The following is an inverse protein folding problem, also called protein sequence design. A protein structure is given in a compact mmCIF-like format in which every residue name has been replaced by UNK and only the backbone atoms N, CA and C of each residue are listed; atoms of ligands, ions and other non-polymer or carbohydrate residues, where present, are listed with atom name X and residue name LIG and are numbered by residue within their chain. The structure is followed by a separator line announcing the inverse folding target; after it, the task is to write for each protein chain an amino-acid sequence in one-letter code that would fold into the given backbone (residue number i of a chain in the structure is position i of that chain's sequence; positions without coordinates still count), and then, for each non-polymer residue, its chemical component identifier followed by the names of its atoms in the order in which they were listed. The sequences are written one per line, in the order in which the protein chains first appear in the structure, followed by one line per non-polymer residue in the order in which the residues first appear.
data_IF_389100762359
#
_entry.id   IF_389100762359
#
_cell.length_a   1.000
_cell.length_b   1.000
_cell.length_c   1.000
_cell.angle_alpha   90.00
_cell.angle_beta   90.00
_cell.angle_gamma   90.00
#
_symmetry.space_group_name_H-M   'P 1'
#
loop_
_entity.id
_entity.type
_entity.pdbx_description
1 polymer ?
#
# COMPACT_ATOMS: atom_id res chain seq x y z
N UNK A 1 -4.49 21.39 19.41
CA UNK A 1 -3.18 20.73 19.37
C UNK A 1 -2.22 21.34 18.21
N UNK A 2 -0.91 21.39 18.00
CA UNK A 2 -0.11 22.45 17.17
C UNK A 2 -0.19 21.60 15.80
N UNK A 3 -0.20 22.14 14.70
CA UNK A 3 -0.11 21.87 13.56
C UNK A 3 0.93 20.68 13.15
N UNK A 4 2.29 21.38 13.94
CA UNK A 4 3.51 20.54 13.99
C UNK A 4 3.86 19.19 14.34
N UNK A 5 2.71 19.10 15.57
CA UNK A 5 2.92 17.57 15.96
C UNK A 5 1.85 16.55 15.63
N UNK A 6 0.72 17.30 14.67
CA UNK A 6 -0.17 16.62 13.77
C UNK A 6 0.69 16.01 12.60
N UNK A 7 1.54 17.19 12.03
CA UNK A 7 2.44 16.47 10.91
C UNK A 7 3.51 15.39 11.25
N UNK A 8 4.32 15.14 12.49
CA UNK A 8 5.04 14.47 12.94
C UNK A 8 4.49 13.14 13.30
N UNK A 9 2.99 12.54 13.66
CA UNK A 9 2.77 11.54 13.82
C UNK A 9 2.50 11.30 12.56
N UNK A 10 1.99 11.90 11.84
CA UNK A 10 1.49 10.98 10.30
C UNK A 10 2.73 10.43 10.06
N UNK A 11 3.85 10.95 9.70
CA UNK A 11 5.02 10.96 9.11
C UNK A 11 5.53 9.83 9.84
N UNK A 12 5.55 9.77 11.51
CA UNK A 12 5.90 8.76 12.15
C UNK A 12 5.54 7.35 11.84
N UNK A 13 3.64 7.69 11.42
CA UNK A 13 3.05 6.57 11.12
C UNK A 13 3.34 5.70 9.70
N UNK A 14 3.64 6.44 9.01
CA UNK A 14 4.07 6.24 7.38
C UNK A 14 5.71 5.65 7.32
N UNK A 15 6.19 6.34 8.36
CA UNK A 15 7.72 5.28 8.61
C UNK A 15 7.35 3.76 9.32
N UNK A 16 6.74 4.15 10.36
CA UNK A 16 6.63 2.42 10.84
C UNK A 16 5.77 1.73 9.82
N UNK A 17 4.94 1.79 9.48
CA UNK A 17 4.28 0.81 7.75
C UNK A 17 5.42 0.75 6.74
N UNK A 18 6.45 1.47 6.63
CA UNK A 18 7.21 1.24 6.05
C UNK A 18 8.32 0.55 6.19
N UNK A 19 9.08 0.64 7.24
CA UNK A 19 9.76 -0.11 8.35
C UNK A 19 8.93 -1.95 8.17
N UNK A 20 7.76 -1.62 8.86
CA UNK A 20 7.18 -3.02 8.83
C UNK A 20 7.00 -4.36 7.83
N UNK A 21 6.54 -3.27 6.31
CA UNK A 21 7.04 -3.79 5.05
C UNK A 21 7.87 -3.91 4.78
N UNK A 22 8.99 -3.39 5.03
CA UNK A 22 10.78 -4.01 4.48
C UNK A 22 10.78 -5.08 5.20
N UNK A 23 10.64 -5.02 7.01
CA UNK A 23 11.45 -6.67 7.66
C UNK A 23 10.55 -7.21 7.22
N UNK A 24 9.23 -6.99 6.43
CA UNK A 24 8.88 -8.07 6.10
C UNK A 24 9.21 -8.65 4.35
N UNK A 25 10.39 -8.47 3.85
CA UNK A 25 10.77 -8.45 2.87
C UNK A 25 10.70 -7.74 1.33
N UNK A 26 9.84 -6.80 1.76
CA UNK A 26 8.66 -5.88 0.81
C UNK A 26 9.74 -4.68 0.72
N UNK A 27 10.01 -4.17 -0.77
CA UNK A 27 10.84 -3.44 -1.51
C UNK A 27 9.86 -1.91 -1.55
N UNK A 28 9.69 -1.24 -0.45
CA UNK A 28 8.89 -0.10 -0.09
C UNK A 28 9.37 1.45 -0.62
N UNK A 29 8.45 2.27 -1.61
CA UNK A 29 8.98 3.43 -2.02
C UNK A 29 7.31 4.14 -1.77
N UNK A 30 7.41 5.65 -1.11
CA UNK A 30 6.14 6.50 -1.08
C UNK A 30 6.06 6.71 -2.74
N UNK A 31 5.15 7.28 -2.70
CA UNK A 31 5.06 8.17 -4.32
C UNK A 31 5.17 9.68 -4.31
N UNK A 32 6.77 9.68 -4.11
CA UNK A 32 7.14 10.89 -4.72
C UNK A 32 6.60 11.23 -6.21
N UNK A 33 5.47 12.31 -6.48
CA UNK A 33 5.48 12.96 -7.78
C UNK A 33 6.33 14.09 -8.12
N UNK A 34 6.72 13.37 -9.16
CA UNK A 34 7.70 13.82 -10.06
C UNK A 34 7.18 14.89 -11.12
N UNK A 35 5.83 15.27 -11.35
CA UNK A 35 5.48 15.76 -11.94
C UNK A 35 5.09 17.15 -11.18
N UNK A 36 6.09 18.44 -11.94
CA UNK A 36 6.19 20.02 -11.54
C UNK A 36 5.16 20.52 -11.64
N UNK A 37 3.85 20.25 -11.82
CA UNK A 37 2.51 20.67 -12.03
C UNK A 37 1.36 20.66 -11.31
N UNK A 38 1.77 22.31 -10.49
CA UNK A 38 0.57 22.41 -9.32
C UNK A 38 -0.79 21.88 -10.08
N UNK A 39 -1.80 21.22 -9.16
CA UNK A 39 -2.86 20.90 -9.15
C UNK A 39 -3.47 19.38 -10.40
N UNK A 40 -2.67 19.00 -11.32
CA UNK A 40 -2.25 17.80 -11.56
C UNK A 40 -2.14 16.24 -10.18
N UNK A 41 -2.00 16.32 -9.47
CA UNK A 41 -1.57 15.11 -8.54
C UNK A 41 -2.72 15.41 -7.71
N UNK A 42 -3.75 14.37 -8.34
CA UNK A 42 -4.55 14.06 -7.74
C UNK A 42 -4.59 13.03 -6.43
N UNK A 43 -3.72 11.80 -5.70
CA UNK A 43 -3.15 11.67 -5.37
C UNK A 43 -1.99 11.13 -4.73
N UNK A 44 -1.54 11.17 -3.84
CA UNK A 44 -0.17 10.83 -3.45
C UNK A 44 0.00 9.74 -2.10
N UNK A 45 0.78 8.49 -2.54
CA UNK A 45 0.51 7.01 -2.14
C UNK A 45 1.81 7.19 -0.96
N UNK A 46 0.83 6.96 0.59
CA UNK A 46 2.02 6.96 1.62
C UNK A 46 3.05 5.94 1.42
N UNK A 47 2.45 4.36 0.86
CA UNK A 47 3.44 3.67 0.47
C UNK A 47 2.83 2.77 -0.62
N UNK A 48 3.92 2.23 -1.50
CA UNK A 48 3.72 1.36 -2.26
C UNK A 48 5.03 0.16 -2.30
N UNK A 49 4.34 -0.96 -1.96
CA UNK A 49 5.14 -2.18 -1.55
C UNK A 49 5.51 -3.21 -2.74
N UNK A 50 6.08 -3.56 -3.06
CA UNK A 50 6.68 -4.60 -3.77
C UNK A 50 7.66 -6.16 -2.86
N UNK A 51 6.85 -6.91 -2.88
CA UNK A 51 7.70 -7.96 -2.49
C UNK A 51 7.72 -9.31 -3.50
N UNK A 52 9.00 -10.21 -4.30
CA UNK A 52 9.17 -10.66 -4.91
C UNK A 52 9.19 -11.99 -4.58
N UNK A 53 8.73 -13.57 -5.50
CA UNK A 53 8.75 -14.66 -4.65
C UNK A 53 9.93 -15.05 -4.19
N UNK A 54 11.20 -14.76 -4.61
CA UNK A 54 12.17 -15.34 -4.55
C UNK A 54 12.83 -14.72 -3.58
N UNK A 55 12.62 -13.56 -3.15
CA UNK A 55 13.66 -12.34 -1.63
C UNK A 55 13.12 -12.38 -0.19
N UNK A 56 12.79 -14.21 -0.21
CA UNK A 56 12.07 -14.48 0.95
C UNK A 56 13.22 -14.24 2.16
N UNK A 57 14.63 -14.33 1.66
CA UNK A 57 15.96 -14.09 2.63
C UNK A 57 15.82 -14.74 3.81
N UNK A 58 16.13 -16.33 3.48
CA UNK A 58 15.89 -17.49 4.05
C UNK A 58 16.83 -17.63 5.47
N UNK A 59 18.01 -16.98 5.15
CA UNK A 59 19.23 -17.00 6.45
C UNK A 59 18.19 -15.92 7.70
N UNK A 60 17.64 -14.58 7.40
CA UNK A 60 16.80 -14.26 8.68
C UNK A 60 16.66 -15.03 9.39
N UNK A 61 15.95 -16.30 9.16
CA UNK A 61 15.35 -17.54 10.50
C UNK A 61 13.98 -17.04 10.86
N UNK A 62 13.50 -15.65 10.58
CA UNK A 62 12.40 -15.23 11.08
C UNK A 62 11.59 -15.09 9.87
N UNK A 63 10.60 -15.47 9.40
CA UNK A 63 9.90 -15.66 8.50
C UNK A 63 8.80 -14.15 8.18
N UNK A 64 8.33 -13.60 7.43
CA UNK A 64 7.14 -12.71 7.27
C UNK A 64 6.00 -12.90 8.46
N UNK A 65 5.57 -11.95 8.61
CA UNK A 65 4.23 -12.06 9.57
C UNK A 65 3.20 -12.52 9.15
N UNK A 66 2.81 -13.47 9.83
CA UNK A 66 1.10 -14.11 9.59
C UNK A 66 -0.20 -13.09 8.82
N UNK A 67 -0.02 -12.15 9.51
CA UNK A 67 -1.29 -11.14 8.59
C UNK A 67 -1.20 -10.93 7.63
N UNK A 68 0.23 -10.82 7.11
CA UNK A 68 0.14 -10.86 5.52
C UNK A 68 -0.03 -11.23 5.02
N UNK A 69 -0.40 -12.46 4.93
CA UNK A 69 -1.08 -14.29 4.05
C UNK A 69 -0.24 -13.79 2.84
N UNK A 70 1.11 -14.27 2.64
CA UNK A 70 2.03 -13.82 1.52
C UNK A 70 2.58 -14.83 0.73
N UNK A 71 2.54 -14.65 -0.53
CA UNK A 71 2.10 -15.42 -1.96
C UNK A 71 3.54 -16.17 -1.96
N UNK A 72 3.88 -17.71 -1.75
CA UNK A 72 5.46 -18.55 -2.14
C UNK A 72 5.42 -18.30 -4.10
N UNK A 73 4.19 -18.46 -4.47
CA UNK A 73 4.49 -18.39 -6.07
C UNK A 73 4.16 -17.04 -6.55
N UNK A 74 3.16 -16.18 -6.72
CA UNK A 74 3.00 -14.82 -6.53
C UNK A 74 3.77 -13.84 -6.45
N UNK A 75 4.05 -12.45 -7.17
CA UNK A 75 4.71 -11.56 -6.32
C UNK A 75 3.52 -10.53 -6.07
N UNK A 76 3.90 -10.41 -4.84
CA UNK A 76 3.02 -9.33 -4.11
C UNK A 76 3.62 -8.20 -4.03
N UNK A 77 1.91 -7.17 -4.15
CA UNK A 77 1.84 -5.81 -4.20
C UNK A 77 0.90 -5.13 -3.43
N UNK A 78 1.44 -4.65 -2.55
CA UNK A 78 0.69 -3.47 -1.28
C UNK A 78 0.60 -2.02 -1.51
N UNK A 79 -0.38 -2.08 -1.96
CA UNK A 79 -0.70 -0.18 -1.92
C UNK A 79 -1.42 0.43 -0.46
N UNK A 80 -0.85 1.43 0.07
CA UNK A 80 -1.05 1.35 1.45
C UNK A 80 -1.29 2.98 1.71
N UNK A 81 -2.67 2.79 2.17
CA UNK A 81 -2.49 4.69 2.81
C UNK A 81 -2.99 4.71 4.27
N UNK A 82 -1.87 5.55 5.05
CA UNK A 82 -1.93 5.54 6.18
C UNK A 82 -2.55 6.40 7.23
N UNK A 83 -3.77 6.24 7.73
CA UNK A 83 -4.68 7.09 8.65
C UNK A 83 -4.30 6.69 9.53
N UNK A 84 -4.39 7.94 10.63
CA UNK A 84 -4.46 8.04 11.79
C UNK A 84 -5.81 8.02 12.64
N UNK A 85 -6.69 8.25 12.20
CA UNK A 85 -7.99 8.29 13.04
C UNK A 85 -9.20 7.64 12.11
N UNK A 86 -9.05 6.60 11.90
CA UNK A 86 -9.99 5.23 11.27
C UNK A 86 -10.81 5.97 10.33
N UNK A 87 -10.69 7.31 9.34
CA UNK A 87 -11.51 7.52 8.89
C UNK A 87 -11.58 6.29 7.55
N UNK A 88 -12.71 6.54 6.85
CA UNK A 88 -13.19 5.07 5.57
C UNK A 88 -12.12 5.57 4.38
N UNK A 89 -11.46 4.70 4.21
CA UNK A 89 -10.94 4.35 2.76
C UNK A 89 -11.35 5.18 1.78
N UNK A 90 -11.36 6.11 0.79
CA UNK A 90 -11.41 6.81 -0.06
C UNK A 90 -10.68 6.49 -1.41
N UNK A 91 -10.71 4.90 -1.90
CA UNK A 91 -9.65 5.20 -2.96
C UNK A 91 -10.81 4.30 -3.94
N UNK A 92 -10.99 4.26 -5.02
CA UNK A 92 -11.58 2.78 -5.94
C UNK A 92 -11.17 1.57 -5.81
N UNK A 93 -9.73 1.68 -5.93
CA UNK A 93 -9.09 0.48 -5.89
C UNK A 93 -9.14 -0.03 -4.73
N UNK A 94 -9.00 0.90 -3.74
CA UNK A 94 -8.85 -0.13 -2.19
C UNK A 94 -11.00 -0.71 -1.97
N UNK A 95 -11.46 0.10 -2.48
CA UNK A 95 -12.89 -0.21 -2.86
C UNK A 95 -13.13 -1.76 -3.43
N UNK A 96 -12.39 -1.65 -4.83
CA UNK A 96 -12.35 -2.94 -5.92
C UNK A 96 -11.87 -4.43 -4.65
N UNK A 97 -10.49 -3.85 -4.22
CA UNK A 97 -9.93 -5.34 -3.48
C UNK A 97 -11.09 -5.99 -2.54
N UNK A 98 -11.68 -4.38 -1.20
CA UNK A 98 -12.19 -5.05 -0.79
C UNK A 98 -13.80 -5.81 -0.87
N UNK A 99 -14.65 -5.13 -1.94
CA UNK A 99 -15.54 -5.80 -2.58
C UNK A 99 -15.13 -7.54 -2.90
N UNK A 100 -13.75 -7.88 -3.60
CA UNK A 100 -13.36 -9.21 -3.92
C UNK A 100 -12.74 -10.02 -2.68
N UNK A 101 -12.73 -9.55 -1.41
CA UNK A 101 -12.13 -10.14 -0.42
C UNK A 101 -12.69 -11.55 -0.15
N UNK A 102 -13.14 -12.25 -1.05
CA UNK A 102 -13.38 -13.61 -0.98
C UNK A 102 -13.72 -13.91 -2.35
N UNK A 103 -12.92 -13.67 -3.48
CA UNK A 103 -12.92 -14.14 -4.79
C UNK A 103 -11.98 -14.55 -5.55
N UNK A 104 -10.89 -14.46 -4.61
CA UNK A 104 -9.16 -14.92 -5.65
C UNK A 104 -8.60 -13.86 -6.03
N UNK A 105 -7.64 -14.14 -6.75
CA UNK A 105 -6.58 -12.90 -7.60
C UNK A 105 -7.42 -12.36 -8.15
N UNK A 106 -7.69 -11.13 -8.52
CA UNK A 106 -8.33 -10.30 -9.86
C UNK A 106 -7.65 -10.37 -10.86
N UNK A 107 -8.21 -10.47 -12.14
CA UNK A 107 -7.74 -9.96 -13.10
C UNK A 107 -7.27 -8.41 -13.34
N UNK A 108 -6.53 -7.78 -13.74
CA UNK A 108 -5.76 -6.35 -14.14
C UNK A 108 -6.54 -5.53 -15.16
N UNK A 109 -7.20 -6.13 -16.05
CA UNK A 109 -8.24 -5.70 -16.87
C UNK A 109 -9.83 -5.22 -15.67
N UNK A 110 -9.95 -6.22 -14.91
CA UNK A 110 -10.87 -6.20 -14.06
C UNK A 110 -10.53 -4.79 -13.12
N UNK A 111 -9.75 -4.57 -12.57
CA UNK A 111 -9.07 -3.76 -12.02
C UNK A 111 -9.39 -2.12 -13.10
N UNK A 112 -8.78 -2.69 -13.67
CA UNK A 112 -9.12 -0.82 -14.89
C UNK A 112 -10.51 -0.35 -14.58
N UNK A 113 -11.26 -1.32 -15.32
CA UNK A 113 -13.21 -1.29 -15.66
C UNK A 113 -13.72 -0.83 -14.31
N UNK A 114 -13.03 -1.65 -12.94
CA UNK A 114 -14.22 -0.72 -11.56
C UNK A 114 -13.12 0.66 -11.71
N UNK A 115 -12.09 0.83 -11.60
CA UNK A 115 -11.56 2.03 -11.61
C UNK A 115 -12.27 3.61 -12.65
N UNK A 116 -12.11 3.03 -13.56
CA UNK A 116 -13.02 3.94 -14.85
C UNK A 116 -14.64 4.21 -14.03
N UNK A 117 -15.38 3.06 -13.58
CA UNK A 117 -16.51 2.93 -13.33
C UNK A 117 -16.87 3.76 -12.40
N UNK A 118 -16.04 3.95 -11.23
CA UNK A 118 -16.00 4.15 -9.77
C UNK A 118 -15.42 5.44 -9.30
N UNK A 119 -14.80 6.06 -10.44
CA UNK A 119 -14.07 7.15 -10.67
C UNK A 119 -12.75 7.54 -10.91
N UNK A 120 -12.28 8.59 -11.71
CA UNK A 120 -10.72 9.06 -12.11
C UNK A 120 -11.27 10.54 -11.50
#
# INVERSE_FOLDING_TARGET
MSMTAARSKSQLQEQLVSLYLRLNGFFVTASSSTHHCHGQNRAELDALALRLPYSCEPERQIGPDSALDLSEKYTDLSICEVKSNGQRLQEPIVRYFKSRSSEGPGDINALYAYVEQNGL
#
